data_IF_809294868061
#
_entry.id   IF_809294868061
#
_cell.length_a   1.000
_cell.length_b   1.000
_cell.length_c   1.000
_cell.angle_alpha   90.00
_cell.angle_beta   90.00
_cell.angle_gamma   90.00
#
_symmetry.space_group_name_H-M   'P 1'
#
loop_
_entity.id
_entity.type
_entity.pdbx_description
1 polymer ?
#
# COMPACT_ATOMS: atom_id res chain seq x y z
N UNK A 1 9.79 7.10 2.41
CA UNK A 1 9.22 6.08 2.47
C UNK A 1 8.68 5.20 1.26
N UNK A 2 7.63 6.59 0.66
CA UNK A 2 7.18 5.94 -0.01
C UNK A 2 7.09 7.24 -0.88
N UNK A 3 6.39 7.69 -2.08
CA UNK A 3 5.49 8.45 -2.96
C UNK A 3 4.29 8.62 -3.08
N UNK A 4 3.67 9.53 -3.56
CA UNK A 4 2.41 10.07 -4.34
C UNK A 4 2.12 9.16 -5.56
N UNK A 5 0.84 8.24 -5.84
CA UNK A 5 0.54 8.19 -6.85
C UNK A 5 0.27 9.09 -8.14
N UNK A 6 -0.42 10.17 -7.64
CA UNK A 6 -1.58 11.31 -8.30
C UNK A 6 -0.23 12.00 -9.11
N UNK A 7 1.04 12.28 -8.11
CA UNK A 7 2.10 13.25 -9.03
C UNK A 7 3.42 12.79 -8.63
N UNK A 8 4.04 11.80 -9.57
CA UNK A 8 5.75 11.28 -9.73
C UNK A 8 6.12 11.34 -11.05
N UNK A 9 7.27 10.60 -10.84
CA UNK A 9 7.73 10.34 -12.23
C UNK A 9 8.66 9.01 -12.26
N UNK A 10 9.02 8.10 -12.77
CA UNK A 10 9.90 6.76 -12.70
C UNK A 10 10.77 6.64 -13.32
N UNK A 11 12.24 6.95 -13.63
CA UNK A 11 12.99 6.12 -14.62
C UNK A 11 12.80 4.99 -15.47
N UNK A 12 12.46 4.38 -16.41
CA UNK A 12 12.18 3.32 -17.07
C UNK A 12 13.25 2.02 -16.62
N UNK A 13 14.58 2.66 -16.42
CA UNK A 13 15.31 1.76 -15.89
C UNK A 13 15.57 1.28 -14.24
N UNK A 14 14.56 1.71 -13.38
CA UNK A 14 13.67 1.20 -12.25
C UNK A 14 13.15 0.27 -12.29
N UNK A 15 11.82 1.04 -13.43
CA UNK A 15 10.85 -0.68 -13.56
C UNK A 15 11.45 -1.47 -14.12
N UNK A 16 12.34 -1.62 -15.19
CA UNK A 16 13.18 -2.90 -15.47
C UNK A 16 14.01 -3.60 -14.76
N UNK A 17 14.28 -2.74 -13.49
CA UNK A 17 15.12 -3.89 -12.62
C UNK A 17 14.08 -4.11 -11.73
N UNK A 18 13.44 -3.42 -10.78
CA UNK A 18 12.32 -3.81 -9.80
C UNK A 18 11.39 -4.57 -10.00
N UNK A 19 10.66 -4.50 -11.29
CA UNK A 19 9.37 -4.88 -12.01
C UNK A 19 8.27 -3.64 -11.66
N UNK A 20 7.28 -3.95 -12.18
CA UNK A 20 6.10 -2.68 -12.22
C UNK A 20 4.79 -2.60 -11.15
N UNK A 21 4.45 -1.99 -10.86
CA UNK A 21 3.50 -2.34 -9.71
C UNK A 21 2.78 -3.62 -9.56
N UNK A 22 2.26 -4.12 -8.65
CA UNK A 22 1.70 -5.35 -7.93
C UNK A 22 0.43 -5.30 -8.89
N UNK A 23 0.04 -5.10 -9.81
CA UNK A 23 -1.58 -5.78 -10.63
C UNK A 23 -2.62 -5.98 -9.80
N UNK A 24 -2.09 -6.67 -8.38
CA UNK A 24 -3.10 -7.59 -7.85
C UNK A 24 -3.54 -6.42 -6.57
N UNK A 25 -2.91 -5.40 -6.41
CA UNK A 25 -3.46 -4.54 -5.07
C UNK A 25 -4.16 -3.80 -5.80
N UNK A 26 -4.30 -3.24 -7.04
CA UNK A 26 -5.16 -2.78 -7.67
C UNK A 26 -5.32 -1.31 -7.16
N UNK A 27 -5.76 -0.91 -5.97
CA UNK A 27 -5.67 0.43 -5.81
C UNK A 27 -5.36 0.21 -3.85
N UNK A 28 -4.32 1.51 -3.22
CA UNK A 28 -3.46 1.82 -2.33
C UNK A 28 -2.71 0.85 -1.81
N UNK A 29 -1.70 1.23 -1.50
CA UNK A 29 -0.20 0.68 -1.40
C UNK A 29 0.86 -0.22 -2.17
N UNK A 30 0.30 0.26 -3.47
CA UNK A 30 1.15 -0.32 -4.66
C UNK A 30 2.57 0.38 -4.54
N UNK A 31 2.25 1.94 -4.51
CA UNK A 31 3.72 2.63 -4.46
C UNK A 31 4.32 2.75 -3.09
N UNK A 32 3.88 2.09 -2.29
CA UNK A 32 4.42 1.99 -0.78
C UNK A 32 4.97 0.29 -1.44
N UNK A 33 4.72 -0.37 -1.95
CA UNK A 33 5.58 -1.78 -2.14
C UNK A 33 6.43 -1.42 -3.37
N UNK A 34 6.50 -0.58 -4.39
CA UNK A 34 7.06 -0.09 -5.59
C UNK A 34 8.20 0.49 -4.66
N UNK A 35 8.17 1.46 -4.54
CA UNK A 35 9.05 2.43 -3.22
C UNK A 35 9.46 1.92 -2.15
N UNK A 36 9.49 0.37 -2.05
CA UNK A 36 10.28 -0.52 -0.89
C UNK A 36 10.95 -0.83 -1.76
N UNK A 37 10.89 -1.65 -3.27
CA UNK A 37 11.48 -2.58 -4.25
C UNK A 37 12.47 -1.63 -4.71
N UNK A 38 12.10 -0.01 -4.88
CA UNK A 38 13.28 0.77 -5.90
C UNK A 38 14.24 1.34 -4.73
N UNK A 39 13.87 0.93 -3.00
CA UNK A 39 14.82 1.63 -2.33
C UNK A 39 15.74 0.66 -1.76
N UNK A 40 14.96 -0.98 -1.70
CA UNK A 40 16.25 -2.30 -1.36
C UNK A 40 16.55 -2.58 -2.51
N UNK A 41 16.93 -1.87 -3.42
CA UNK A 41 17.85 -1.67 -4.77
C UNK A 41 18.56 -1.07 -5.22
N UNK A 42 19.02 0.13 -3.84
CA UNK A 42 19.59 1.47 -3.97
C UNK A 42 19.44 2.47 -4.76
N UNK A 43 18.00 2.49 -5.41
CA UNK A 43 17.55 3.54 -5.83
C UNK A 43 16.84 4.95 -4.57
N UNK A 44 16.99 6.15 -5.24
CA UNK A 44 16.71 7.05 -3.97
C UNK A 44 15.22 7.41 -4.31
N UNK A 45 14.43 8.14 -3.60
CA UNK A 45 13.14 8.90 -3.78
C UNK A 45 13.19 10.34 -3.42
N UNK A 46 13.63 10.90 -4.59
CA UNK A 46 13.21 12.79 -4.33
C UNK A 46 11.89 13.19 -4.39
N UNK A 47 11.91 14.58 -3.12
CA UNK A 47 10.47 14.99 -3.41
C UNK A 47 11.11 16.58 -3.80
N UNK A 48 10.40 17.18 -4.84
CA UNK A 48 10.40 17.92 -5.20
C UNK A 48 9.29 19.27 -4.87
N UNK A 49 9.82 19.99 -3.75
CA UNK A 49 8.41 20.67 -3.36
C UNK A 49 8.48 22.12 -4.14
N UNK A 50 9.45 22.07 -5.54
CA UNK A 50 9.29 22.84 -6.55
C UNK A 50 8.43 22.57 -8.07
N UNK A 51 8.09 21.31 -7.53
CA UNK A 51 7.20 20.94 -8.68
C UNK A 51 5.81 20.83 -8.43
N UNK A 52 4.73 21.85 -8.82
CA UNK A 52 3.43 21.45 -8.06
C UNK A 52 2.40 20.97 -9.26
N UNK A 53 2.00 19.37 -8.52
CA UNK A 53 0.47 19.49 -9.85
C UNK A 53 -0.57 19.70 -8.36
N UNK A 54 -1.56 20.39 -9.47
CA UNK A 54 -3.11 20.36 -8.33
C UNK A 54 -3.78 19.23 -9.03
N UNK A 55 -4.70 18.67 -7.58
CA UNK A 55 -5.01 16.78 -7.76
C UNK A 55 -6.31 17.32 -7.41
N UNK A 56 -7.68 17.57 -7.56
CA UNK A 56 -8.51 17.51 -6.94
C UNK A 56 -8.71 16.87 -5.59
N UNK A 57 -9.30 17.41 -3.92
CA UNK A 57 -8.96 16.37 -3.00
C UNK A 57 -10.94 15.63 -3.07
N UNK A 58 -10.96 14.52 -3.63
CA UNK A 58 -11.90 13.74 -3.07
C UNK A 58 -11.67 12.74 -1.90
N UNK A 59 -12.97 12.80 -1.57
CA UNK A 59 -12.41 11.67 -0.17
C UNK A 59 -12.81 9.97 0.02
N UNK A 60 -11.66 9.41 -0.59
CA UNK A 60 -11.19 7.68 -0.69
C UNK A 60 -12.27 7.42 -0.19
N UNK A 61 -12.47 7.40 0.81
CA UNK A 61 -13.52 6.70 2.09
C UNK A 61 -14.87 6.95 1.85
N UNK A 62 -15.22 7.49 0.36
CA UNK A 62 -16.80 7.41 0.42
C UNK A 62 -17.16 5.97 -0.53
N UNK A 63 -16.38 4.83 -0.88
CA UNK A 63 -16.06 4.07 -1.56
C UNK A 63 -16.16 3.17 -0.68
N UNK A 64 -16.61 1.60 -0.47
CA UNK A 64 -16.22 0.70 0.69
C UNK A 64 -15.15 -0.22 -0.18
N UNK A 65 -14.76 0.29 -1.38
CA UNK A 65 -13.30 -0.70 -2.20
C UNK A 65 -12.60 0.19 -1.34
N UNK A 66 -12.40 1.43 -1.02
CA UNK A 66 -11.35 1.71 -0.31
C UNK A 66 -10.40 1.27 1.00
N UNK A 67 -11.65 0.86 1.63
CA UNK A 67 -11.58 0.59 3.13
C UNK A 67 -10.63 -1.31 2.87
N UNK A 68 -11.91 -2.00 1.90
CA UNK A 68 -11.85 -3.16 1.63
C UNK A 68 -9.80 -3.54 1.05
N UNK A 69 -10.00 -3.07 -0.10
CA UNK A 69 -8.17 -2.85 -0.45
C UNK A 69 -7.27 -2.37 0.51
N UNK A 70 -7.45 -0.95 1.49
CA UNK A 70 -6.55 -0.58 2.38
C UNK A 70 -6.51 -1.64 3.40
N UNK A 71 -7.25 -2.99 3.82
CA UNK A 71 -7.26 -3.80 5.06
C UNK A 71 -6.37 -5.02 4.07
N UNK A 72 -6.81 -5.44 3.20
CA UNK A 72 -6.04 -6.44 2.08
C UNK A 72 -4.55 -5.87 2.11
N UNK A 73 -3.99 -5.13 1.32
CA UNK A 73 -3.06 -4.51 1.04
C UNK A 73 -2.02 -4.85 1.98
N UNK A 74 -2.23 -3.99 3.36
CA UNK A 74 -1.25 -4.20 4.25
C UNK A 74 -1.11 -5.51 4.96
N UNK A 75 -2.09 -6.43 5.08
CA UNK A 75 -1.67 -7.44 5.27
C UNK A 75 -0.27 -8.24 4.15
N UNK A 76 -1.12 -7.83 2.36
CA UNK A 76 0.18 -8.60 1.40
C UNK A 76 1.45 -7.98 1.49
N UNK A 77 1.14 -6.63 2.10
CA UNK A 77 2.26 -5.31 2.35
C UNK A 77 3.59 -6.07 3.30
N UNK A 78 3.00 -6.49 4.76
CA UNK A 78 3.66 -7.22 5.66
C UNK A 78 4.11 -8.36 5.01
N UNK A 79 3.21 -9.28 4.66
CA UNK A 79 4.14 -10.38 3.87
C UNK A 79 4.97 -10.49 3.15
N UNK A 80 4.96 -9.50 2.28
CA UNK A 80 6.20 -9.08 1.19
C UNK A 80 7.52 -9.11 1.93
N UNK A 81 7.29 -7.61 2.66
CA UNK A 81 8.67 -6.97 3.15
C UNK A 81 8.88 -7.09 4.63
N UNK A 82 8.38 -7.76 5.34
CA UNK A 82 8.50 -7.98 6.81
C UNK A 82 8.75 -8.82 7.17
N UNK A 83 9.76 -9.41 8.26
CA UNK A 83 10.53 -10.47 8.66
C UNK A 83 9.13 -11.25 9.77
N UNK A 84 9.08 -12.30 9.23
CA UNK A 84 7.65 -13.28 9.73
C UNK A 84 7.13 -12.70 11.19
N UNK A 85 8.11 -12.63 12.61
CA UNK A 85 7.58 -12.08 13.46
C UNK A 85 7.48 -10.92 13.65
N UNK A 86 7.16 -10.33 12.59
CA UNK A 86 6.80 -8.78 13.11
C UNK A 86 5.73 -8.42 12.41
N UNK A 87 4.92 -9.15 11.53
CA UNK A 87 3.92 -9.20 10.57
C UNK A 87 2.80 -9.18 11.59
N UNK A 88 2.69 -10.20 12.63
CA UNK A 88 1.55 -9.78 13.56
C UNK A 88 1.55 -8.19 14.48
N UNK A 89 2.78 -7.94 14.66
CA UNK A 89 2.82 -6.49 15.51
C UNK A 89 2.59 -5.31 14.46
N UNK A 90 2.92 -5.45 13.29
CA UNK A 90 2.76 -4.56 12.47
C UNK A 90 0.90 -4.63 11.67
N UNK A 91 0.64 -5.54 12.04
CA UNK A 91 -0.84 -5.93 11.11
C UNK A 91 -1.70 -5.14 12.88
N UNK A 92 -1.25 -5.85 13.77
CA UNK A 92 -2.42 -5.14 15.10
C UNK A 92 -2.37 -3.61 15.27
N UNK A 93 -0.57 -3.23 14.68
CA UNK A 93 -0.79 -1.53 14.93
C UNK A 93 -1.39 -0.64 14.35
N UNK A 94 -1.90 -1.11 12.50
CA UNK A 94 -3.10 -0.94 11.70
C UNK A 94 -4.06 -1.36 12.37
N UNK A 95 -4.63 -2.30 12.36
CA UNK A 95 -5.97 -2.63 13.26
C UNK A 95 -6.72 -1.56 14.25
N UNK A 96 -5.82 -1.40 15.26
CA UNK A 96 -5.84 -0.65 16.02
C UNK A 96 -5.50 0.92 15.60
N UNK A 97 -5.19 1.25 15.14
CA UNK A 97 -4.97 2.52 14.35
C UNK A 97 -6.49 2.63 13.39
N UNK A 98 -6.90 1.49 12.43
CA UNK A 98 -8.26 1.37 12.00
C UNK A 98 -9.38 1.79 12.62
N UNK A 99 -9.25 1.33 13.86
CA UNK A 99 -10.31 1.56 14.80
C UNK A 99 -10.41 2.98 15.72
N UNK A 100 -9.46 3.48 16.18
CA UNK A 100 -9.32 4.74 16.29
C UNK A 100 -9.64 5.70 15.17
N UNK A 101 -9.59 5.52 14.17
CA UNK A 101 -10.15 6.42 13.21
C UNK A 101 -11.50 6.71 13.13
N UNK A 102 -12.31 5.25 13.59
CA UNK A 102 -13.72 5.06 13.90
C UNK A 102 -14.62 5.41 12.54
N UNK A 103 -13.83 4.47 11.48
CA UNK A 103 -14.73 4.45 10.15
C UNK A 103 -16.28 3.96 10.60
N UNK A 104 -17.28 4.59 9.77
CA UNK A 104 -18.73 4.09 9.40
C UNK A 104 -19.08 2.62 9.35
N UNK A 105 -19.51 1.77 10.17
CA UNK A 105 -19.83 0.11 10.06
C UNK A 105 -19.69 -0.46 8.97
N UNK A 106 -20.05 0.20 8.08
CA UNK A 106 -19.69 -0.62 6.14
C UNK A 106 -18.45 -0.45 6.09
N UNK A 107 -17.21 0.46 6.04
CA UNK A 107 -15.95 0.56 6.33
C UNK A 107 -15.35 -0.09 7.37
N UNK A 108 -16.04 -0.35 8.24
CA UNK A 108 -15.26 -0.91 8.88
C UNK A 108 -15.25 -2.79 8.61
N UNK A 109 -16.55 -3.10 8.45
CA UNK A 109 -16.82 -4.46 7.47
C UNK A 109 -15.93 -4.83 6.24
N UNK A 110 -15.95 -3.67 5.48
CA UNK A 110 -15.38 -3.70 4.25
C UNK A 110 -13.45 -4.16 4.72
N UNK A 111 -13.20 -3.46 5.67
CA UNK A 111 -11.87 -3.29 6.04
C UNK A 111 -11.71 -4.48 6.47
N UNK A 112 -12.59 -5.03 7.20
CA UNK A 112 -12.02 -6.48 7.81
C UNK A 112 -12.08 -7.60 6.97
N UNK A 113 -13.31 -7.69 6.21
CA UNK A 113 -12.94 -8.46 4.95
C UNK A 113 -12.08 -8.24 4.04
N UNK A 114 -11.33 -7.36 3.65
CA UNK A 114 -10.35 -7.51 3.01
C UNK A 114 -9.22 -7.82 3.94
N UNK A 115 -9.07 -7.54 5.41
CA UNK A 115 -8.04 -8.16 6.16
C UNK A 115 -7.79 -9.18 5.72
N UNK A 116 -9.40 -10.18 6.22
CA UNK A 116 -9.11 -12.03 6.04
C UNK A 116 -8.69 -12.26 5.09
N UNK A 117 -9.43 -11.48 4.03
CA UNK A 117 -8.88 -12.18 2.16
C UNK A 117 -7.19 -11.86 2.02
N UNK A 118 -6.60 -10.75 2.72
CA UNK A 118 -5.02 -11.12 2.38
C UNK A 118 -4.42 -12.40 3.00
N UNK A 119 -4.46 -12.30 4.30
CA UNK A 119 -4.49 -13.04 5.18
C UNK A 119 -4.64 -14.56 4.52
N UNK A 120 -6.43 -15.06 3.92
CA UNK A 120 -6.05 -16.22 3.43
C UNK A 120 -5.76 -16.38 1.94
N UNK A 121 -5.67 -15.31 0.96
CA UNK A 121 -4.97 -15.22 -0.15
C UNK A 121 -3.69 -15.48 -0.15
N UNK A 122 -3.38 -16.66 -1.07
CA UNK A 122 -1.79 -15.96 -1.19
C UNK A 122 -1.10 -14.59 -2.38
N UNK A 123 -0.66 -14.08 -1.36
CA UNK A 123 0.21 -13.38 -1.67
C UNK A 123 0.44 -13.09 -2.97
N UNK A 124 0.82 -11.67 -4.01
CA UNK A 124 2.14 -12.05 -4.41
C UNK A 124 3.10 -11.97 -4.58
N UNK A 125 4.07 -12.86 -5.01
CA UNK A 125 5.55 -13.59 -4.59
C UNK A 125 6.25 -12.50 -4.71
N UNK A 126 7.48 -12.63 -3.12
CA UNK A 126 8.31 -11.21 -3.54
C UNK A 126 9.30 -11.57 -4.50
N UNK A 127 9.14 -10.28 -5.09
CA UNK A 127 10.25 -10.27 -6.12
C UNK A 127 11.23 -9.66 -5.79
N UNK A 128 12.77 -9.97 -5.98
CA UNK A 128 13.72 -9.58 -5.28
C UNK A 128 14.13 -8.00 -6.25
#
# INVERSE_FOLDING_TARGET
>A
TTFLGGGHAIRMSVIDEVGEFPTPFFYAHEETDFAWRALDAGWDIDYRADMVLQHPRTEASRHAVYYHHTGRNRVWLAKRHRPAVLVPIYLATWAAYTLAQRPPLSGLTAWWSGFFEGVRVTCPPRRP
#
